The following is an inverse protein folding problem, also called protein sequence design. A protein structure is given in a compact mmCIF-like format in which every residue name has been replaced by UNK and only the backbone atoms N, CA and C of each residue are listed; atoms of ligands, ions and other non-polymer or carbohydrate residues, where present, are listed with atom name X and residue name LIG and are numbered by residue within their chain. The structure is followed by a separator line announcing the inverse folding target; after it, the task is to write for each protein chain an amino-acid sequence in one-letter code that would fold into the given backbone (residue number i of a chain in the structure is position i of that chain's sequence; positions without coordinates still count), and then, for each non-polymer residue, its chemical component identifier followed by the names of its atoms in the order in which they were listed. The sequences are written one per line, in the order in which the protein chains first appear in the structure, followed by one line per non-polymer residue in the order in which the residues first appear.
data_IF_935939928079
#
_entry.id   IF_935939928079
#
_cell.length_a   1.000
_cell.length_b   1.000
_cell.length_c   1.000
_cell.angle_alpha   90.00
_cell.angle_beta   90.00
_cell.angle_gamma   90.00
#
_symmetry.space_group_name_H-M   'P 1'
#
loop_
_entity.id
_entity.type
_entity.pdbx_description
1 polymer ?
#
# COMPACT_ATOMS: atom_id res chain seq x y z
N UNK A 1 -11.42 -7.54 -1.08
CA UNK A 1 -10.56 -6.73 -1.13
C UNK A 1 -10.60 -5.71 -0.24
N UNK A 2 -8.78 -5.15 -0.29
CA UNK A 2 -9.22 -4.22 0.82
C UNK A 2 -8.11 -2.87 0.33
N UNK A 3 -7.94 -1.80 0.21
CA UNK A 3 -6.99 -0.44 0.08
C UNK A 3 -6.54 -0.26 1.16
N UNK A 4 -5.14 -0.20 0.68
CA UNK A 4 -4.02 -0.07 2.35
C UNK A 4 -3.22 1.41 2.22
N UNK A 5 -2.95 1.92 2.63
CA UNK A 5 -2.00 3.21 2.72
C UNK A 5 -1.00 3.45 4.23
N UNK A 6 0.14 3.19 4.11
CA UNK A 6 0.69 3.63 4.99
C UNK A 6 1.55 4.43 4.19
N UNK A 7 1.34 6.03 4.99
CA UNK A 7 2.18 7.12 5.27
C UNK A 7 3.13 7.98 5.70
N UNK A 8 4.41 7.41 5.19
CA UNK A 8 5.55 8.04 5.98
C UNK A 8 6.31 9.59 5.36
N UNK A 9 6.62 10.17 6.25
CA UNK A 9 7.99 11.27 6.14
C UNK A 9 8.16 11.49 4.56
N UNK A 10 8.71 10.61 3.95
CA UNK A 10 9.70 10.67 3.13
C UNK A 10 9.10 9.84 1.84
N UNK A 11 7.88 8.27 2.16
CA UNK A 11 7.61 7.68 1.39
C UNK A 11 6.28 7.78 1.68
N UNK A 12 5.49 7.26 0.81
CA UNK A 12 4.17 6.76 0.59
C UNK A 12 3.83 5.12 -0.05
N UNK A 13 3.06 4.31 1.13
CA UNK A 13 3.26 2.99 0.59
C UNK A 13 1.24 2.61 0.14
N UNK A 14 0.97 2.33 -0.89
CA UNK A 14 -0.31 2.30 -1.25
C UNK A 14 -0.20 0.36 -1.49
N UNK A 15 -1.12 -0.29 -1.18
CA UNK A 15 -1.89 -1.73 -1.23
C UNK A 15 -3.23 -1.98 -1.33
N UNK A 16 -3.14 -3.36 -2.24
CA UNK A 16 -4.31 -3.68 -2.65
C UNK A 16 -4.44 -4.97 -1.62
N UNK A 17 -5.33 -5.60 -0.68
CA UNK A 17 -5.30 -6.83 0.04
C UNK A 17 -6.75 -7.77 -1.09
N UNK A 18 -6.47 -8.93 -1.11
CA UNK A 18 -7.22 -10.20 -1.36
C UNK A 18 -7.45 -11.06 -0.46
N UNK A 19 -8.39 -10.96 0.82
CA UNK A 19 -8.61 -11.61 1.95
C UNK A 19 -6.99 -11.41 2.67
N UNK A 20 -5.77 -12.18 2.67
CA UNK A 20 -4.92 -12.39 3.38
C UNK A 20 -3.61 -12.15 2.66
N UNK A 21 -3.74 -11.73 1.34
CA UNK A 21 -2.43 -11.89 0.17
C UNK A 21 -2.67 -10.12 -0.37
N UNK A 22 -1.38 -9.80 -0.22
CA UNK A 22 -1.18 -8.55 -0.84
C UNK A 22 -0.84 -8.65 -2.52
N UNK A 23 -2.05 -8.37 -3.14
CA UNK A 23 -2.08 -8.74 -4.74
C UNK A 23 -0.96 -7.57 -5.24
N UNK A 24 -1.03 -6.42 -4.78
CA UNK A 24 -0.34 -5.01 -5.54
C UNK A 24 0.46 -4.24 -3.99
N UNK A 25 1.17 -3.88 -4.50
CA UNK A 25 1.84 -2.30 -3.94
C UNK A 25 2.65 -1.20 -4.59
N UNK A 26 2.39 -0.19 -4.60
CA UNK A 26 3.14 0.50 -5.15
C UNK A 26 3.79 1.64 -3.77
N UNK A 27 5.31 2.13 -4.36
CA UNK A 27 6.13 3.00 -3.63
C UNK A 27 5.82 4.46 -4.40
N UNK A 28 5.28 5.14 -3.60
CA UNK A 28 5.57 6.99 -4.15
C UNK A 28 6.37 7.55 -3.03
N UNK A 29 7.36 8.37 -3.45
CA UNK A 29 8.57 9.72 -2.89
C UNK A 29 7.23 10.23 -2.81
N UNK A 30 7.55 11.00 -1.40
CA UNK A 30 6.77 12.46 -1.02
C UNK A 30 7.50 13.44 -1.55
#
# INVERSE_FOLDING_TARGET
MIFVLDVGNTNIVLGIYKNEELIVEWRLST
#
